data_IF_022079268432
#
_entry.id   IF_022079268432
#
_cell.length_a   1.000
_cell.length_b   1.000
_cell.length_c   1.000
_cell.angle_alpha   90.00
_cell.angle_beta   90.00
_cell.angle_gamma   90.00
#
_symmetry.space_group_name_H-M   'P 1'
#
loop_
_entity.id
_entity.type
_entity.pdbx_description
1 polymer ?
#
# COMPACT_ATOMS: atom_id res chain seq x y z
N UNK A 1 8.59 -15.95 12.89
CA UNK A 1 8.30 -14.37 12.12
C UNK A 1 8.04 -12.90 12.90
N UNK A 2 8.69 -12.21 13.55
CA UNK A 2 7.81 -11.32 13.97
C UNK A 2 6.71 -10.61 13.92
N UNK A 3 5.53 -10.14 14.93
CA UNK A 3 4.71 -9.58 14.36
C UNK A 3 4.87 -8.27 13.61
N UNK A 4 3.91 -7.91 12.40
CA UNK A 4 4.39 -6.48 11.93
C UNK A 4 2.56 -5.60 12.08
N UNK A 5 2.93 -4.23 11.95
CA UNK A 5 1.61 -3.44 12.14
C UNK A 5 1.60 -2.59 11.02
N UNK A 6 0.69 -2.33 10.25
CA UNK A 6 0.43 -1.41 9.14
C UNK A 6 -0.90 -0.48 9.23
N UNK A 7 -0.46 0.30 9.46
CA UNK A 7 -1.58 1.45 9.24
C UNK A 7 -1.79 2.17 8.13
N UNK A 8 -2.06 1.72 6.94
CA UNK A 8 -2.31 2.44 5.78
C UNK A 8 -4.08 3.06 5.31
N UNK A 9 -3.17 4.66 5.16
CA UNK A 9 -4.58 5.21 4.16
C UNK A 9 -4.23 5.00 3.25
N UNK A 10 -5.91 5.10 2.64
CA UNK A 10 -5.81 4.35 0.89
C UNK A 10 -6.43 5.71 0.11
N UNK A 11 -6.17 7.13 0.83
CA UNK A 11 -6.68 8.04 0.04
C UNK A 11 -5.91 8.32 -1.27
N UNK A 12 -4.76 8.51 -1.52
CA UNK A 12 -4.06 8.05 -2.48
C UNK A 12 -3.67 6.80 -2.73
N UNK A 13 -4.25 6.17 -2.29
CA UNK A 13 -3.82 4.42 -3.29
C UNK A 13 -3.05 4.26 -4.46
N UNK A 14 -2.00 3.61 -4.59
CA UNK A 14 -1.79 3.70 -5.90
C UNK A 14 -2.25 2.28 -6.44
N UNK A 15 -2.10 1.39 -7.80
CA UNK A 15 -2.54 0.59 -8.44
C UNK A 15 -1.51 -0.33 -8.01
N UNK A 16 -0.07 -0.34 -7.42
CA UNK A 16 1.11 -0.84 -7.03
C UNK A 16 0.96 -1.25 -5.87
N UNK A 17 0.25 -0.57 -5.05
CA UNK A 17 0.20 -0.71 -3.53
C UNK A 17 -0.72 -1.72 -3.33
N UNK A 18 -2.42 -1.43 -4.31
CA UNK A 18 -3.45 -1.96 -4.07
C UNK A 18 -2.92 -3.59 -4.73
N UNK A 19 -2.19 -3.70 -5.56
CA UNK A 19 -1.35 -5.10 -5.79
C UNK A 19 -1.06 -5.49 -4.85
N UNK A 20 0.10 -4.72 -4.21
CA UNK A 20 0.80 -5.56 -2.86
C UNK A 20 -0.66 -5.89 -1.83
N UNK A 21 -1.49 -5.03 -1.41
CA UNK A 21 -2.61 -5.61 -0.70
C UNK A 21 -2.85 -7.07 -0.85
N UNK A 22 -3.73 -7.32 -2.20
CA UNK A 22 -4.06 -8.59 -2.78
C UNK A 22 -3.15 -9.37 -2.89
N UNK A 23 -1.87 -8.92 -2.97
CA UNK A 23 -0.74 -10.06 -3.00
C UNK A 23 -0.52 -10.79 -1.62
N UNK A 24 -0.51 -9.80 -0.46
CA UNK A 24 -0.65 -10.28 0.78
C UNK A 24 -1.66 -10.76 1.35
N UNK A 25 -2.90 -10.58 0.99
CA UNK A 25 -3.90 -11.03 1.12
C UNK A 25 -4.25 -12.78 0.23
N UNK A 26 -3.28 -12.80 -0.57
CA UNK A 26 -3.10 -14.08 -1.51
C UNK A 26 -4.27 -14.14 -2.50
N UNK A 27 -4.93 -12.93 -2.54
CA UNK A 27 -6.06 -13.06 -3.90
C UNK A 27 -5.41 -12.87 -4.88
N UNK A 28 -5.17 -14.11 -5.59
CA UNK A 28 -4.44 -13.82 -6.87
C UNK A 28 -4.81 -14.92 -7.93
N UNK A 29 -4.08 -15.09 -9.55
CA UNK A 29 -5.00 -15.98 -10.41
C UNK A 29 -5.01 -17.21 -9.63
N UNK A 30 -4.16 -17.75 -8.66
CA UNK A 30 -4.40 -19.32 -7.77
C UNK A 30 -5.76 -19.47 -7.06
N UNK A 31 -6.40 -18.31 -6.81
CA UNK A 31 -7.62 -18.62 -6.22
C UNK A 31 -9.01 -18.99 -6.78
N UNK A 32 -9.33 -19.81 -5.92
CA UNK A 32 -10.69 -20.71 -6.04
C UNK A 32 -11.83 -19.79 -6.25
N UNK A 33 -12.14 -18.36 -6.74
CA UNK A 33 -12.92 -17.58 -6.23
C UNK A 33 -14.28 -17.44 -6.51
N UNK A 34 -14.90 -18.37 -7.08
CA UNK A 34 -16.05 -19.27 -7.27
C UNK A 34 -16.13 -19.37 -5.14
N UNK A 35 -15.79 -20.57 -4.80
CA UNK A 35 -15.91 -20.78 -3.43
C UNK A 35 -15.28 -19.53 -2.50
N UNK A 36 -14.79 -18.76 -2.39
CA UNK A 36 -14.09 -17.75 -1.47
C UNK A 36 -14.98 -16.61 -1.56
N UNK A 37 -15.83 -16.29 -2.73
CA UNK A 37 -17.09 -15.25 -3.07
C UNK A 37 -18.42 -15.68 -2.23
N UNK A 38 -18.41 -17.24 -2.23
CA UNK A 38 -19.42 -17.87 -1.44
C UNK A 38 -19.61 -17.76 -0.22
N UNK A 39 -18.33 -17.96 0.54
CA UNK A 39 -18.50 -17.67 2.03
C UNK A 39 -18.14 -16.37 2.69
N UNK A 40 -17.99 -15.39 1.73
CA UNK A 40 -17.41 -13.98 2.17
C UNK A 40 -18.44 -13.38 2.37
N UNK A 41 -18.50 -12.01 2.92
CA UNK A 41 -19.34 -10.98 3.52
C UNK A 41 -19.85 -10.55 1.95
N UNK A 42 -21.34 -9.58 2.44
CA UNK A 42 -21.78 -9.01 0.90
C UNK A 42 -20.68 -7.76 0.15
N UNK A 43 -20.22 -7.12 1.41
CA UNK A 43 -19.25 -6.16 0.88
C UNK A 43 -17.82 -6.82 0.10
N UNK A 44 -17.10 -7.99 0.85
CA UNK A 44 -16.46 -8.47 0.47
C UNK A 44 -16.48 -9.61 -0.94
N UNK A 45 -17.06 -10.11 -1.08
CA UNK A 45 -17.59 -10.72 -1.94
C UNK A 45 -17.96 -9.60 -2.96
N UNK A 46 -18.66 -8.75 -3.32
CA UNK A 46 -18.46 -7.05 -4.16
C UNK A 46 -16.55 -6.91 -4.71
N UNK A 47 -16.03 -7.09 -3.91
CA UNK A 47 -14.38 -7.11 -3.86
C UNK A 47 -13.75 -8.30 -4.69
N UNK A 48 -14.70 -9.25 -4.43
CA UNK A 48 -13.66 -10.32 -5.27
C UNK A 48 -14.63 -10.76 -6.50
N UNK A 49 -15.01 -10.23 -6.65
CA UNK A 49 -15.85 -10.78 -8.03
C UNK A 49 -15.21 -9.47 -8.98
N UNK A 50 -14.66 -8.05 -8.69
CA UNK A 50 -13.72 -7.64 -9.11
C UNK A 50 -12.49 -7.91 -9.56
N UNK A 51 -12.02 -8.65 -8.51
CA UNK A 51 -10.79 -9.51 -8.34
C UNK A 51 -10.53 -10.32 -9.33
N UNK A 52 -11.42 -11.17 -9.35
CA UNK A 52 -11.87 -12.67 -10.15
C UNK A 52 -11.61 -11.55 -12.05
N UNK A 53 -12.61 -10.70 -12.01
CA UNK A 53 -12.55 -10.29 -13.61
C UNK A 53 -11.09 -9.87 -14.06
N UNK A 54 -10.53 -9.14 -12.80
CA UNK A 54 -9.01 -8.81 -13.22
C UNK A 54 -8.28 -9.79 -13.59
N UNK A 55 -8.31 -11.24 -12.82
CA UNK A 55 -7.40 -12.50 -12.67
C UNK A 55 -7.24 -13.27 -14.12
N UNK A 56 -9.11 -12.96 -14.49
CA UNK A 56 -9.79 -13.69 -16.12
C UNK A 56 -8.99 -12.96 -17.22
N UNK A 57 -8.87 -11.80 -16.93
CA UNK A 57 -7.96 -10.43 -17.89
C UNK A 57 -6.42 -10.74 -17.94
N UNK A 58 -5.76 -11.54 -17.22
CA UNK A 58 -4.26 -11.76 -16.93
C UNK A 58 -3.80 -10.39 -15.93
N UNK A 59 -4.30 -9.39 -15.62
CA UNK A 59 -4.11 -8.69 -14.65
C UNK A 59 -4.21 -7.21 -15.67
N UNK A 60 -4.49 -7.06 -16.66
CA UNK A 60 -4.90 -6.10 -18.15
C UNK A 60 -6.42 -5.28 -17.75
N UNK A 61 -6.49 -4.22 -17.68
CA UNK A 61 -7.37 -3.37 -17.57
C UNK A 61 -7.66 -2.45 -19.01
N UNK A 62 -8.94 -2.40 -19.26
CA UNK A 62 -9.46 -1.97 -20.74
C UNK A 62 -9.93 -0.49 -20.78
N UNK A 63 -9.61 0.64 -21.36
CA UNK A 63 -10.55 1.76 -21.71
C UNK A 63 -11.13 1.40 -22.86
N UNK A 64 -12.19 2.08 -23.31
CA UNK A 64 -13.00 2.06 -24.63
C UNK A 64 -13.32 3.12 -25.06
N UNK A 65 -13.38 2.75 -26.97
CA UNK A 65 -13.27 4.20 -27.43
C UNK A 65 -14.67 3.68 -28.30
N UNK A 66 -15.12 4.70 -29.30
CA UNK A 66 -16.17 4.54 -30.62
C UNK A 66 -15.31 5.04 -31.80
N UNK A 67 -15.91 4.72 -32.50
CA UNK A 67 -15.57 5.25 -33.85
C UNK A 67 -17.00 4.93 -35.07
N UNK A 68 -16.65 5.77 -35.79
CA UNK A 68 -17.68 5.67 -37.18
C UNK A 68 -16.98 5.78 -38.39
N UNK A 69 -17.14 4.80 -39.06
CA UNK A 69 -17.29 4.20 -40.15
C UNK A 69 -17.85 5.10 -41.35
N UNK A 70 -18.09 6.33 -42.32
CA UNK A 70 -19.08 6.93 -42.59
C UNK A 70 -19.01 6.41 -44.44
N UNK A 71 -20.44 6.46 -45.32
CA UNK A 71 -20.23 6.21 -46.31
C UNK A 71 -18.80 7.18 -47.95
N UNK A 72 -19.06 8.42 -47.21
CA UNK A 72 -18.64 9.39 -47.59
C UNK A 72 -16.71 9.47 -47.54
N UNK A 73 -16.12 8.68 -46.93
CA UNK A 73 -15.01 8.22 -46.57
C UNK A 73 -14.84 7.12 -47.15
N UNK A 74 -14.70 7.00 -48.71
CA UNK A 74 -14.37 5.34 -49.26
C UNK A 74 -13.10 5.40 -48.82
N UNK A 75 -12.13 5.37 -47.72
CA UNK A 75 -10.50 6.00 -47.49
C UNK A 75 -10.85 3.85 -46.17
N UNK A 76 -11.78 4.34 -45.49
CA UNK A 76 -11.78 4.12 -43.85
C UNK A 76 -12.79 3.13 -44.04
N UNK A 77 -12.35 1.64 -43.77
CA UNK A 77 -13.05 0.27 -43.22
C UNK A 77 -12.89 0.29 -42.18
N UNK A 78 -13.78 -0.63 -41.30
CA UNK A 78 -13.41 -1.09 -40.49
C UNK A 78 -11.92 -1.73 -39.81
N UNK A 79 -11.56 -2.00 -41.14
CA UNK A 79 -10.27 -2.78 -40.88
C UNK A 79 -8.89 -1.94 -40.59
N UNK A 80 -9.03 -1.04 -41.31
CA UNK A 80 -8.30 0.86 -41.38
C UNK A 80 -8.32 0.97 -39.77
N UNK A 81 -9.21 0.69 -38.53
CA UNK A 81 -9.69 1.17 -37.36
C UNK A 81 -8.32 0.88 -36.62
N UNK A 82 -7.55 0.98 -36.06
CA UNK A 82 -6.27 0.14 -35.72
C UNK A 82 -6.72 -0.58 -34.42
N UNK A 83 -6.42 -2.09 -34.21
CA UNK A 83 -6.22 -2.41 -33.10
C UNK A 83 -5.68 -1.98 -32.01
N UNK A 84 -5.93 -1.93 -31.03
CA UNK A 84 -4.78 -1.25 -29.87
C UNK A 84 -5.15 -2.20 -28.28
N UNK A 85 -3.94 -2.54 -28.06
CA UNK A 85 -3.67 -3.62 -26.78
C UNK A 85 -4.18 -2.88 -26.10
N UNK A 86 -4.75 -3.64 -24.93
CA UNK A 86 -5.81 -3.32 -23.74
C UNK A 86 -6.77 -2.14 -23.87
N UNK A 87 -7.59 -1.92 -25.14
CA UNK A 87 -8.63 -1.37 -25.35
C UNK A 87 -9.35 -1.97 -26.24
N UNK A 88 -10.82 -2.06 -25.93
CA UNK A 88 -12.02 -2.20 -26.67
C UNK A 88 -12.62 -1.20 -27.66
N UNK A 89 -12.57 -1.20 -28.77
CA UNK A 89 -13.14 -0.25 -29.77
C UNK A 89 -14.12 -0.57 -30.61
N UNK A 90 -15.64 0.18 -30.16
CA UNK A 90 -16.86 -0.35 -30.80
C UNK A 90 -16.99 0.58 -31.88
N UNK A 91 -17.00 -0.07 -33.20
CA UNK A 91 -16.87 0.58 -34.68
C UNK A 91 -18.18 0.40 -35.05
N UNK A 92 -18.72 1.80 -35.85
CA UNK A 92 -19.88 1.53 -36.17
C UNK A 92 -19.58 1.34 -37.72
N UNK A 93 -20.25 0.59 -38.69
CA UNK A 93 -20.09 0.60 -39.76
C UNK A 93 -21.22 1.17 -40.84
N UNK A 94 -21.82 2.75 -41.31
CA UNK A 94 -22.46 2.79 -41.48
C UNK A 94 -22.89 2.38 -42.55
N UNK A 95 -22.34 1.57 -43.40
CA UNK A 95 -22.42 0.88 -44.85
C UNK A 95 -23.18 -0.21 -44.95
N UNK A 96 -22.42 -1.09 -44.04
CA UNK A 96 -23.24 -2.40 -43.18
C UNK A 96 -23.89 -2.19 -42.25
N UNK A 97 -24.82 -1.01 -41.56
CA UNK A 97 -25.12 -0.70 -40.53
C UNK A 97 -25.17 -1.79 -39.48
N UNK A 98 -24.16 -1.89 -39.09
CA UNK A 98 -23.32 -2.92 -38.00
C UNK A 98 -22.30 -2.56 -37.31
N UNK A 99 -22.62 -3.03 -35.64
CA UNK A 99 -21.22 -2.39 -35.23
C UNK A 99 -20.87 -4.10 -34.93
N UNK A 100 -18.78 -3.49 -34.94
CA UNK A 100 -18.21 -4.85 -34.26
C UNK A 100 -17.19 -3.98 -33.32
N UNK A 101 -16.65 -5.36 -32.57
CA UNK A 101 -16.13 -4.92 -31.64
C UNK A 101 -14.31 -5.68 -31.87
N UNK A 102 -13.60 -4.34 -31.92
CA UNK A 102 -12.41 -4.60 -32.52
C UNK A 102 -11.21 -4.38 -31.21
N UNK A 103 -9.84 -5.36 -30.65
CA UNK A 103 -8.90 -5.26 -29.97
C UNK A 103 -8.00 -6.03 -30.44
N UNK A 104 -7.05 -6.23 -29.55
CA UNK A 104 -5.96 -7.06 -29.64
C UNK A 104 -6.05 -8.22 -28.59
N UNK A 105 -6.02 -9.58 -29.59
CA UNK A 105 -6.35 -10.88 -28.72
C UNK A 105 -4.96 -11.06 -28.04
N UNK A 106 -4.76 -11.94 -27.03
CA UNK A 106 -3.60 -12.22 -25.92
C UNK A 106 -2.52 -12.54 -26.63
N UNK A 107 -2.82 -13.38 -27.78
CA UNK A 107 -1.52 -13.46 -28.94
C UNK A 107 -0.89 -12.46 -29.79
N UNK A 108 -1.85 -11.02 -29.86
CA UNK A 108 -1.22 -10.11 -30.02
C UNK A 108 -1.95 -9.76 -31.40
N UNK A 109 -2.98 -10.49 -31.96
CA UNK A 109 -3.41 -10.67 -33.07
C UNK A 109 -4.93 -9.48 -32.88
N UNK A 110 -5.01 -9.11 -34.29
CA UNK A 110 -6.32 -8.44 -34.39
C UNK A 110 -7.41 -9.14 -33.79
N UNK A 111 -8.71 -8.81 -33.03
CA UNK A 111 -9.69 -9.37 -32.66
C UNK A 111 -10.57 -8.38 -33.35
N UNK A 112 -11.07 -8.75 -34.80
CA UNK A 112 -12.51 -7.84 -34.97
C UNK A 112 -14.13 -8.75 -35.54
N UNK A 113 -14.71 -8.41 -34.69
CA UNK A 113 -15.81 -9.56 -34.83
C UNK A 113 -17.54 -8.77 -34.53
N UNK A 114 -18.35 -9.19 -35.35
CA UNK A 114 -19.59 -8.11 -35.77
C UNK A 114 -20.45 -8.20 -34.08
N UNK A 115 -20.70 -7.67 -33.37
CA UNK A 115 -21.62 -7.46 -31.85
C UNK A 115 -22.32 -8.45 -31.91
N UNK A 116 -23.12 -8.75 -33.05
CA UNK A 116 -24.29 -9.91 -33.30
C UNK A 116 -23.79 -11.09 -33.17
N UNK A 117 -22.35 -11.23 -33.71
CA UNK A 117 -22.18 -12.57 -34.02
C UNK A 117 -21.52 -12.99 -32.69
N UNK A 118 -20.88 -11.99 -32.15
CA UNK A 118 -20.09 -12.48 -30.73
C UNK A 118 -20.18 -14.02 -30.47
N UNK A 119 -19.94 -14.69 -29.46
CA UNK A 119 -20.21 -15.81 -28.74
C UNK A 119 -20.19 -16.22 -27.55
N UNK A 120 -20.56 -16.97 -26.48
CA UNK A 120 -19.96 -17.44 -25.98
C UNK A 120 -18.28 -17.57 -25.29
N UNK A 121 -18.15 -18.09 -26.15
CA UNK A 121 -16.65 -18.38 -26.50
C UNK A 121 -16.05 -17.14 -26.38
N UNK A 122 -16.10 -16.81 -27.63
CA UNK A 122 -15.35 -14.75 -27.55
C UNK A 122 -15.65 -14.35 -26.09
N UNK A 123 -16.57 -14.09 -25.26
CA UNK A 123 -16.65 -13.56 -24.26
C UNK A 123 -15.89 -14.30 -23.00
N UNK A 124 -15.67 -15.56 -23.43
CA UNK A 124 -14.75 -16.02 -22.14
C UNK A 124 -13.06 -16.04 -22.90
N UNK A 125 -12.90 -15.27 -23.63
CA UNK A 125 -11.32 -15.08 -23.66
C UNK A 125 -10.99 -14.10 -23.05
N UNK A 126 -9.77 -14.09 -22.87
CA UNK A 126 -9.21 -12.80 -21.12
C UNK A 126 -9.35 -11.56 -21.92
N UNK A 127 -8.88 -11.26 -22.98
CA UNK A 127 -9.17 -10.19 -23.14
C UNK A 127 -10.60 -9.13 -23.36
N UNK A 128 -11.87 -10.29 -23.30
CA UNK A 128 -12.97 -9.97 -23.26
C UNK A 128 -13.58 -10.13 -21.92
N UNK A 129 -13.06 -10.70 -20.84
CA UNK A 129 -13.78 -11.22 -19.94
C UNK A 129 -14.29 -10.63 -18.91
N UNK A 130 -15.44 -10.69 -18.56
CA UNK A 130 -16.52 -9.59 -17.76
C UNK A 130 -17.48 -9.30 -19.27
N UNK A 131 -17.40 -9.45 -20.44
CA UNK A 131 -18.15 -8.94 -21.27
C UNK A 131 -19.78 -9.90 -21.02
N UNK A 132 -20.72 -9.12 -21.03
CA UNK A 132 -22.17 -9.37 -20.78
C UNK A 132 -22.82 -9.22 -22.17
N UNK A 133 -22.81 -10.41 -22.73
CA UNK A 133 -22.81 -10.52 -24.24
C UNK A 133 -24.48 -10.13 -24.92
N UNK A 134 -25.07 -10.42 -23.66
CA UNK A 134 -27.19 -10.05 -24.11
C UNK A 134 -26.92 -8.45 -24.13
N UNK A 135 -26.80 -8.15 -22.62
CA UNK A 135 -26.65 -6.22 -22.64
C UNK A 135 -25.94 -5.53 -23.77
N UNK A 136 -24.88 -6.00 -24.29
CA UNK A 136 -24.27 -5.69 -25.36
C UNK A 136 -24.76 -5.32 -26.42
N UNK A 137 -25.57 -6.76 -27.16
CA UNK A 137 -26.30 -6.95 -27.99
C UNK A 137 -27.70 -5.81 -28.14
N UNK A 138 -28.42 -5.60 -27.08
CA UNK A 138 -29.38 -5.43 -26.66
C UNK A 138 -28.92 -3.62 -26.71
N UNK A 139 -28.26 -3.20 -26.37
CA UNK A 139 -27.45 -1.40 -26.10
C UNK A 139 -27.14 -0.77 -27.32
N UNK A 140 -26.28 -1.53 -27.83
CA UNK A 140 -25.76 -1.61 -29.53
C UNK A 140 -26.90 -2.18 -30.66
N UNK A 141 -28.13 -1.53 -30.43
CA UNK A 141 -29.27 -1.57 -31.09
C UNK A 141 -29.06 -0.59 -32.65
N UNK A 142 -29.20 0.39 -32.48
CA UNK A 142 -28.84 2.23 -33.27
C UNK A 142 -27.80 2.59 -34.01
N UNK A 143 -27.30 3.20 -34.81
CA UNK A 143 -26.26 3.76 -35.05
C UNK A 143 -25.52 4.60 -34.38
N UNK A 144 -26.66 5.94 -34.22
CA UNK A 144 -26.22 7.19 -32.90
C UNK A 144 -26.46 6.87 -31.77
N UNK A 145 -25.04 6.84 -30.72
CA UNK A 145 -25.38 6.57 -29.76
C UNK A 145 -25.33 8.42 -28.57
N UNK A 146 -25.90 8.72 -28.00
CA UNK A 146 -25.69 10.13 -26.88
C UNK A 146 -24.87 9.33 -26.24
N UNK A 147 -24.21 10.57 -25.39
CA UNK A 147 -23.23 10.50 -24.20
C UNK A 147 -23.41 9.92 -23.07
N UNK A 148 -25.23 9.60 -23.10
CA UNK A 148 -25.52 8.76 -21.94
C UNK A 148 -25.57 7.23 -22.15
N UNK A 149 -26.33 6.62 -23.48
CA UNK A 149 -25.97 5.74 -23.30
C UNK A 149 -24.84 4.89 -23.70
N UNK A 150 -23.97 5.79 -24.24
CA UNK A 150 -22.20 5.15 -24.13
C UNK A 150 -22.07 5.03 -22.62
N UNK A 151 -22.15 5.97 -22.20
CA UNK A 151 -21.79 5.69 -20.54
C UNK A 151 -22.24 3.92 -20.34
N UNK A 152 -23.37 4.30 -20.73
CA UNK A 152 -24.53 3.01 -20.07
C UNK A 152 -23.59 1.71 -20.65
N UNK A 153 -23.41 1.79 -21.89
CA UNK A 153 -22.84 0.61 -22.33
C UNK A 153 -21.39 0.07 -21.71
N UNK A 154 -20.51 0.98 -21.58
CA UNK A 154 -19.53 0.96 -20.80
C UNK A 154 -19.99 0.22 -19.41
N UNK A 155 -21.02 0.61 -18.79
CA UNK A 155 -21.21 0.42 -17.28
C UNK A 155 -21.95 -1.21 -17.28
N UNK A 156 -22.87 -1.45 -18.12
CA UNK A 156 -23.71 -2.06 -18.08
C UNK A 156 -23.33 -3.79 -19.08
N UNK A 157 -22.40 -3.54 -20.07
CA UNK A 157 -22.31 -4.64 -21.12
C UNK A 157 -20.73 -5.36 -20.46
N UNK A 158 -20.23 -4.36 -19.16
CA UNK A 158 -18.96 -5.76 -18.56
C UNK A 158 -19.38 -4.95 -17.27
N UNK A 159 -18.67 -6.45 -16.20
CA UNK A 159 -18.45 -6.43 -15.12
C UNK A 159 -17.99 -5.57 -14.49
N UNK A 160 -17.00 -4.71 -15.00
CA UNK A 160 -16.07 -3.51 -14.75
C UNK A 160 -15.09 -3.37 -15.87
N UNK A 161 -15.53 -2.46 -16.23
CA UNK A 161 -14.29 -1.81 -17.42
C UNK A 161 -12.56 -2.04 -16.72
N UNK A 162 -12.38 -1.12 -15.64
CA UNK A 162 -11.19 -1.02 -14.84
C UNK A 162 -10.89 -2.07 -13.58
N UNK A 163 -11.37 -3.05 -13.11
CA UNK A 163 -11.35 -4.08 -12.27
C UNK A 163 -10.64 -3.65 -11.28
N UNK A 164 -9.33 -2.92 -11.48
CA UNK A 164 -8.55 -2.11 -10.10
C UNK A 164 -8.79 -0.89 -9.95
N UNK A 165 -9.33 -0.16 -10.60
CA UNK A 165 -9.74 1.31 -10.35
C UNK A 165 -10.83 1.27 -9.12
N UNK A 166 -12.03 0.02 -9.74
CA UNK A 166 -12.87 0.32 -8.55
C UNK A 166 -12.61 -0.60 -6.95
N UNK A 167 -11.75 -1.20 -7.27
CA UNK A 167 -11.77 -2.19 -6.19
C UNK A 167 -10.87 -0.97 -5.08
N UNK A 168 -10.04 -0.19 -5.41
CA UNK A 168 -9.40 0.94 -4.83
C UNK A 168 -10.09 1.93 -4.42
N UNK A 169 -11.34 2.26 -5.29
CA UNK A 169 -12.27 3.39 -4.64
C UNK A 169 -13.33 2.44 -3.89
N UNK A 170 -13.45 1.36 -3.38
CA UNK A 170 -13.99 0.83 -2.43
C UNK A 170 -13.29 0.95 -0.91
N UNK A 171 -11.88 0.57 -0.88
CA UNK A 171 -11.00 1.20 -0.25
C UNK A 171 -10.71 2.51 0.46
N UNK A 172 -10.94 3.53 -0.85
CA UNK A 172 -10.85 4.77 -0.44
C UNK A 172 -12.57 5.48 0.47
N UNK A 173 -13.06 4.23 0.37
CA UNK A 173 -14.17 4.69 1.34
C UNK A 173 -14.49 5.19 2.28
N UNK A 174 -14.84 6.16 2.85
CA UNK A 174 -14.48 6.92 4.20
C UNK A 174 -15.36 6.17 4.85
N UNK A 175 -14.93 6.29 6.53
CA UNK A 175 -16.53 5.86 7.23
C UNK A 175 -17.20 7.12 7.79
N UNK A 176 -16.24 8.45 7.70
CA UNK A 176 -16.66 9.71 7.25
C UNK A 176 -17.66 9.83 6.37
N UNK A 177 -19.09 10.27 6.59
CA UNK A 177 -19.87 10.87 5.62
C UNK A 177 -20.16 9.61 4.31
N UNK A 178 -20.18 8.99 4.99
CA UNK A 178 -20.46 7.07 3.81
C UNK A 178 -21.83 8.18 2.95
N UNK A 179 -21.99 7.53 1.90
CA UNK A 179 -22.69 7.36 1.01
C UNK A 179 -24.30 6.82 1.42
N UNK A 180 -24.19 5.82 2.42
CA UNK A 180 -25.34 5.35 2.62
C UNK A 180 -24.99 4.22 3.98
N UNK A 181 -25.62 4.00 4.75
CA UNK A 181 -25.55 2.88 5.81
C UNK A 181 -24.52 1.56 5.12
N UNK A 182 -25.43 1.18 4.51
CA UNK A 182 -24.89 -0.02 3.45
C UNK A 182 -23.57 0.38 3.36
N UNK A 183 -22.78 1.47 2.40
CA UNK A 183 -21.81 1.46 1.87
C UNK A 183 -20.36 1.49 3.46
N UNK A 184 -20.79 1.73 4.00
CA UNK A 184 -20.25 2.34 5.48
C UNK A 184 -20.05 0.71 6.27
N UNK A 185 -20.98 -0.54 5.93
CA UNK A 185 -21.26 -1.60 6.59
C UNK A 185 -20.33 -2.19 5.48
N UNK A 186 -20.26 -2.25 4.38
CA UNK A 186 -19.47 -3.25 3.03
C UNK A 186 -18.17 -2.20 3.02
N UNK A 187 -17.80 -0.94 3.50
CA UNK A 187 -16.44 -0.89 3.92
C UNK A 187 -16.06 -1.40 4.78
N UNK A 188 -16.50 -1.62 6.13
CA UNK A 188 -15.96 -2.37 7.57
C UNK A 188 -15.53 -3.72 7.22
N UNK A 189 -16.78 -4.60 6.18
CA UNK A 189 -16.45 -5.53 5.92
C UNK A 189 -15.39 -6.19 5.14
N UNK A 190 -15.28 -5.09 4.45
CA UNK A 190 -13.70 -5.42 3.21
C UNK A 190 -12.76 -5.25 4.11
N UNK A 191 -12.57 -4.30 4.99
CA UNK A 191 -11.17 -4.15 5.55
C UNK A 191 -11.16 -5.01 6.26
N UNK A 192 -12.00 -5.81 7.18
CA UNK A 192 -12.03 -6.81 7.88
C UNK A 192 -11.87 -8.01 7.23
N UNK A 193 -11.93 -8.41 6.04
CA UNK A 193 -11.87 -9.40 5.00
C UNK A 193 -10.08 -8.92 4.74
N UNK A 194 -9.57 -8.12 4.24
CA UNK A 194 -8.28 -7.83 4.44
C UNK A 194 -7.18 -8.31 5.64
N UNK A 195 -7.81 -7.61 7.07
CA UNK A 195 -7.34 -7.91 7.93
C UNK A 195 -7.02 -9.15 8.19
N UNK A 196 -8.27 -10.21 8.48
CA UNK A 196 -7.87 -11.65 8.72
C UNK A 196 -7.49 -12.34 7.59
N UNK A 197 -7.25 -11.69 6.16
CA UNK A 197 -6.43 -12.99 5.37
C UNK A 197 -5.20 -12.16 5.37
N UNK A 198 -4.63 -11.28 5.72
CA UNK A 198 -3.35 -10.64 6.10
C UNK A 198 -2.40 -11.23 7.14
N UNK A 199 -3.54 -11.41 8.30
CA UNK A 199 -2.87 -11.45 9.58
C UNK A 199 -2.63 -13.06 10.09
N UNK A 200 -3.12 -13.50 8.96
CA UNK A 200 -2.22 -15.13 8.42
C UNK A 200 -0.37 -15.25 8.51
N UNK A 201 -0.24 -13.92 8.24
CA UNK A 201 1.59 -13.78 7.78
C UNK A 201 2.46 -13.12 8.90
N UNK A 202 1.29 -12.92 10.52
CA UNK A 202 1.91 -12.19 11.06
C UNK A 202 1.72 -11.10 11.10
N UNK A 203 1.08 -10.10 10.03
CA UNK A 203 0.84 -8.73 9.14
C UNK A 203 -0.73 -8.14 10.17
N UNK A 204 -0.52 -7.30 10.70
CA UNK A 204 -1.64 -6.34 10.92
C UNK A 204 -2.16 -5.41 10.04
N UNK A 205 -3.09 -5.39 9.10
CA UNK A 205 -3.22 -4.54 8.23
C UNK A 205 -4.56 -4.11 8.74
N UNK A 206 -4.01 -2.28 8.85
CA UNK A 206 -5.31 -1.48 9.61
C UNK A 206 -5.38 -0.16 7.85
N UNK A 207 -6.63 -0.65 7.19
CA UNK A 207 -7.59 -0.13 6.03
C UNK A 207 -7.71 0.93 6.57
N UNK A 208 -7.47 2.30 6.14
CA UNK A 208 -8.54 3.54 6.51
C UNK A 208 -8.47 4.40 5.15
N UNK A 209 -9.14 5.68 5.53
CA UNK A 209 -9.48 7.00 4.46
C UNK A 209 -10.05 7.93 4.82
N UNK A 210 -9.57 9.09 4.51
CA UNK A 210 -9.95 10.31 4.89
C UNK A 210 -11.22 10.78 3.57
N UNK A 211 -12.15 11.71 3.71
CA UNK A 211 -13.01 11.98 2.49
C UNK A 211 -12.35 12.74 1.48
N UNK A 212 -12.69 12.37 0.60
CA UNK A 212 -12.61 12.96 -0.72
C UNK A 212 -11.90 14.47 -0.98
N UNK A 213 -11.41 15.08 -1.28
CA UNK A 213 -10.09 16.36 -0.94
C UNK A 213 -10.00 16.94 0.38
N UNK A 214 -10.27 16.00 1.22
CA UNK A 214 -10.23 16.29 2.42
C UNK A 214 -8.81 15.89 2.86
N UNK A 215 -8.18 16.73 3.83
CA UNK A 215 -6.50 16.32 3.93
C UNK A 215 -6.77 15.54 5.26
N UNK A 216 -7.55 15.47 6.17
CA UNK A 216 -7.56 14.79 7.21
C UNK A 216 -8.71 13.75 7.11
N UNK A 217 -8.18 12.85 8.19
CA UNK A 217 -9.67 11.71 8.65
C UNK A 217 -10.41 12.67 9.44
N UNK A 218 -12.00 12.21 9.54
CA UNK A 218 -12.59 12.68 10.20
C UNK A 218 -12.87 12.09 11.47
N UNK A 219 -13.71 12.37 12.93
CA UNK A 219 -13.78 11.97 13.38
C UNK A 219 -14.44 10.31 13.48
N UNK A 220 -14.94 9.28 13.05
CA UNK A 220 -15.51 8.28 12.60
C UNK A 220 -14.29 7.24 12.03
N UNK A 221 -13.99 8.03 11.60
CA UNK A 221 -12.51 7.32 11.11
C UNK A 221 -11.13 6.91 11.83
N UNK A 222 -11.24 8.02 12.58
CA UNK A 222 -9.76 8.34 13.29
C UNK A 222 -10.62 7.04 14.65
N UNK A 223 -11.56 7.19 15.26
CA UNK A 223 -12.15 6.44 16.23
C UNK A 223 -11.96 4.98 15.88
N UNK A 224 -12.16 4.43 14.75
CA UNK A 224 -12.06 3.24 13.96
C UNK A 224 -10.37 2.99 14.32
N UNK A 225 -9.38 4.13 13.50
CA UNK A 225 -8.16 3.78 13.36
C UNK A 225 -7.60 3.39 14.55
N UNK A 226 -8.47 4.04 15.89
CA UNK A 226 -7.83 3.89 17.62
C UNK A 226 -8.20 2.76 18.11
N UNK A 227 -9.64 2.54 17.93
CA UNK A 227 -9.45 1.00 18.08
C UNK A 227 -9.33 0.04 17.40
N UNK A 228 -9.17 -0.21 16.62
CA UNK A 228 -8.36 -1.00 15.52
C UNK A 228 -7.13 -1.34 16.28
N UNK A 229 -6.36 0.19 16.40
CA UNK A 229 -4.79 -0.06 16.94
C UNK A 229 -5.10 -0.73 18.47
N UNK A 230 -5.69 -1.17 19.10
CA UNK A 230 -6.01 -1.11 20.58
C UNK A 230 -5.91 -2.58 20.49
N UNK A 231 -7.18 -2.76 19.75
CA UNK A 231 -7.40 -4.43 19.70
C UNK A 231 -6.48 -5.10 19.35
N UNK A 232 -5.74 -4.50 18.15
CA UNK A 232 -4.38 -5.45 17.26
C UNK A 232 -3.02 -5.47 18.10
N UNK A 233 -3.02 -4.40 19.12
CA UNK A 233 -1.74 -4.61 20.02
C UNK A 233 -2.21 -5.29 21.08
N UNK A 234 -1.39 -6.05 21.67
CA UNK A 234 -0.98 -6.61 22.81
C UNK A 234 -0.15 -6.13 23.75
N UNK A 235 -0.13 -6.46 25.36
CA UNK A 235 1.23 -5.87 26.29
C UNK A 235 2.29 -6.56 25.71
N UNK A 236 3.47 -6.03 25.87
CA UNK A 236 4.62 -5.85 25.82
C UNK A 236 4.98 -6.72 24.12
N UNK A 237 4.31 -6.29 23.56
CA UNK A 237 4.14 -6.91 22.35
C UNK A 237 5.39 -6.28 21.54
N UNK A 238 6.47 -7.19 20.76
CA UNK A 238 7.38 -6.73 20.01
C UNK A 238 7.14 -6.90 18.45
N UNK A 239 7.26 -5.77 18.10
CA UNK A 239 7.02 -5.76 15.87
C UNK A 239 8.79 -5.79 15.86
N UNK A 240 8.35 -6.36 14.18
CA UNK A 240 9.16 -6.33 13.15
C UNK A 240 8.91 -5.01 12.66
N UNK A 241 7.67 -5.02 12.21
CA UNK A 241 7.67 -3.58 10.81
C UNK A 241 6.63 -2.59 11.68
N UNK A 242 6.62 -1.46 11.98
CA UNK A 242 5.31 -0.30 12.14
C UNK A 242 5.48 0.63 11.34
N UNK A 243 4.41 0.23 10.37
CA UNK A 243 3.94 1.53 9.19
C UNK A 243 3.02 1.98 9.12
N UNK A 244 3.09 3.52 8.90
CA UNK A 244 1.86 4.70 8.82
C UNK A 244 2.30 5.54 7.99
N UNK A 245 1.41 5.27 6.73
CA UNK A 245 1.54 6.37 5.76
C UNK A 245 0.61 5.90 4.77
N UNK A 246 0.60 6.67 3.52
CA UNK A 246 -0.45 6.47 2.42
C UNK A 246 -1.35 7.72 2.51
N UNK A 247 -1.50 8.47 3.26
CA UNK A 247 -2.11 9.63 3.56
C UNK A 247 -1.17 10.93 3.41
N UNK A 248 -1.36 11.80 3.38
CA UNK A 248 -1.38 13.65 3.86
C UNK A 248 -0.61 13.59 5.04
N UNK A 249 0.44 14.13 4.56
CA UNK A 249 1.28 14.45 6.49
C UNK A 249 1.55 16.08 5.99
N UNK A 250 1.73 16.46 7.32
CA UNK A 250 2.00 18.25 7.27
C UNK A 250 2.72 17.94 8.78
N UNK A 251 3.84 19.13 9.02
CA UNK A 251 4.54 19.27 10.49
C UNK A 251 3.74 18.88 11.76
N UNK A 252 3.67 18.52 12.89
CA UNK A 252 3.17 18.39 13.88
C UNK A 252 2.64 19.59 15.07
N UNK A 253 3.57 20.62 14.75
CA UNK A 253 2.87 21.69 14.75
C UNK A 253 2.23 22.99 13.92
N UNK A 254 1.91 22.15 12.52
CA UNK A 254 1.47 23.15 11.68
C UNK A 254 0.13 23.87 12.36
N UNK A 255 0.06 25.34 11.93
CA UNK A 255 -1.64 26.35 11.94
C UNK A 255 -2.46 25.36 12.81
N UNK A 256 -2.82 26.15 13.97
CA UNK A 256 -3.71 25.90 15.38
C UNK A 256 -3.57 24.69 15.25
N UNK A 257 -2.31 23.94 15.51
CA UNK A 257 -2.23 22.26 16.00
C UNK A 257 -2.89 21.24 15.44
N UNK A 258 -3.11 21.89 14.05
CA UNK A 258 -3.52 21.36 12.83
C UNK A 258 -2.21 19.94 12.32
N UNK A 259 -1.36 19.63 12.50
CA UNK A 259 -0.79 18.70 12.16
C UNK A 259 -1.10 17.77 12.13
N UNK A 260 -0.46 16.27 11.25
CA UNK A 260 -1.08 15.55 11.05
C UNK A 260 -0.10 14.24 10.22
N UNK A 261 0.08 13.27 10.37
CA UNK A 261 0.50 12.41 10.00
C UNK A 261 -0.54 10.93 9.38
N UNK A 262 -0.09 10.74 7.97
CA UNK A 262 -1.26 9.92 7.14
C UNK A 262 -2.82 10.22 7.06
N UNK A 263 -3.18 11.62 7.21
CA UNK A 263 -4.22 11.87 7.31
C UNK A 263 -4.87 12.18 9.15
N UNK A 264 -4.34 11.57 9.52
CA UNK A 264 -4.36 11.18 11.21
C UNK A 264 -3.61 12.97 12.00
N UNK A 265 -4.89 13.10 12.43
CA UNK A 265 -4.58 14.65 12.99
C UNK A 265 -3.36 14.38 14.31
N UNK A 266 -2.59 15.23 14.33
CA UNK A 266 -1.34 14.81 15.24
C UNK A 266 -1.97 14.49 17.31
N UNK A 267 -2.97 14.70 17.57
CA UNK A 267 -3.64 14.53 18.77
C UNK A 267 -4.04 12.93 18.59
N UNK A 268 -5.06 12.61 17.54
CA UNK A 268 -5.20 11.28 17.02
C UNK A 268 -4.18 10.23 16.89
N UNK A 269 -2.77 10.75 16.44
CA UNK A 269 -1.64 10.32 16.69
C UNK A 269 -0.99 9.91 17.57
N UNK A 270 -1.20 10.99 18.73
CA UNK A 270 -0.96 10.78 20.22
C UNK A 270 -1.57 10.22 20.95
N UNK A 271 -2.98 10.10 20.59
CA UNK A 271 -3.59 9.00 21.98
C UNK A 271 -3.21 7.56 21.31
N UNK A 272 -2.96 6.94 19.43
CA UNK A 272 -2.44 6.00 19.21
C UNK A 272 -0.72 5.66 20.28
N UNK A 273 0.22 7.00 19.79
CA UNK A 273 1.50 6.81 20.78
C UNK A 273 1.08 6.11 22.24
N UNK A 274 0.31 6.90 22.70
CA UNK A 274 0.13 6.75 24.32
C UNK A 274 -0.78 5.06 24.58
N UNK A 275 -0.93 4.79 23.65
CA UNK A 275 -1.97 3.25 23.36
C UNK A 275 -1.11 2.31 23.20
N UNK A 276 0.23 2.34 22.84
CA UNK A 276 1.43 1.67 22.34
C UNK A 276 2.59 1.95 23.39
N UNK A 277 2.96 3.06 24.01
CA UNK A 277 3.37 2.93 24.79
C UNK A 277 3.16 2.28 26.41
N UNK A 278 1.74 2.47 26.82
CA UNK A 278 0.99 2.03 27.68
C UNK A 278 0.93 0.53 28.03
N UNK A 279 1.20 -0.22 26.87
CA UNK A 279 1.10 -1.32 26.25
C UNK A 279 2.62 -2.40 26.10
N UNK A 280 3.59 -0.71 26.53
CA UNK A 280 4.86 -1.33 26.37
C UNK A 280 5.84 -2.15 24.96
N UNK A 281 4.60 -1.40 24.01
CA UNK A 281 5.42 -2.06 22.79
C UNK A 281 6.50 -1.54 22.17
N UNK A 282 7.37 -2.55 21.93
CA UNK A 282 9.05 -2.44 21.22
C UNK A 282 8.89 -2.85 19.90
N UNK A 283 9.57 -1.45 18.63
CA UNK A 283 9.65 -2.11 17.65
C UNK A 283 11.20 -2.60 17.22
N UNK A 284 11.77 -3.99 16.75
CA UNK A 284 13.09 -4.48 17.26
C UNK A 284 13.40 -4.21 15.42
N UNK A 285 12.27 -4.12 14.54
CA UNK A 285 13.29 -4.04 13.18
C UNK A 285 12.94 -2.27 12.48
N UNK A 286 11.89 -2.25 11.85
CA UNK A 286 11.66 -1.04 11.25
C UNK A 286 10.37 -0.39 11.49
N UNK A 287 10.76 0.95 11.73
CA UNK A 287 9.43 2.29 11.46
C UNK A 287 9.56 2.81 10.59
N UNK A 288 8.14 3.07 9.96
CA UNK A 288 7.81 3.50 8.37
C UNK A 288 7.32 4.68 8.85
N UNK A 289 7.70 5.99 8.95
CA UNK A 289 6.71 6.94 8.67
C UNK A 289 6.39 7.62 7.03
N UNK A 290 5.50 7.42 6.48
CA UNK A 290 5.12 6.82 4.66
C UNK A 290 4.27 8.31 4.48
N UNK A 291 4.56 9.74 5.27
CA UNK A 291 3.54 10.86 4.77
C UNK A 291 5.05 11.75 4.64
N UNK A 292 4.25 13.02 3.80
CA UNK A 292 4.98 14.18 4.09
C UNK A 292 5.31 14.41 5.02
N UNK A 293 6.34 15.33 5.54
CA UNK A 293 6.74 16.19 6.91
C UNK A 293 6.83 15.10 8.00
N UNK A 294 6.37 14.14 8.11
CA UNK A 294 6.58 12.75 9.02
C UNK A 294 7.35 12.73 9.85
N UNK A 295 8.81 13.25 9.58
CA UNK A 295 9.85 13.37 10.29
C UNK A 295 9.51 14.32 11.47
N UNK A 296 8.79 15.28 11.69
CA UNK A 296 8.22 16.00 12.90
C UNK A 296 7.81 15.48 13.97
N UNK A 297 7.29 14.27 13.47
CA UNK A 297 6.59 13.10 14.60
C UNK A 297 7.52 11.96 15.15
N UNK A 298 9.31 12.49 14.57
CA UNK A 298 9.81 10.99 14.89
C UNK A 298 10.16 11.06 16.38
N UNK A 299 10.16 12.54 17.01
CA UNK A 299 10.96 12.08 18.49
C UNK A 299 9.22 11.57 19.09
N UNK A 300 8.43 11.51 18.98
CA UNK A 300 6.79 11.05 19.31
C UNK A 300 6.96 9.72 19.40
N UNK A 301 7.94 8.53 18.45
CA UNK A 301 7.51 7.70 18.01
C UNK A 301 8.90 7.13 18.87
N UNK A 302 9.92 7.51 18.95
CA UNK A 302 11.00 7.57 19.58
C UNK A 302 11.32 6.50 20.91
N UNK A 303 10.36 6.45 21.70
CA UNK A 303 9.64 5.98 22.80
C UNK A 303 10.14 3.96 22.60
N UNK A 304 9.09 3.84 21.19
CA UNK A 304 9.40 2.51 20.54
C UNK A 304 10.56 1.85 19.93
N UNK A 305 11.77 2.89 19.48
CA UNK A 305 12.91 2.41 19.48
C UNK A 305 13.37 1.73 20.75
N UNK A 306 14.43 0.51 20.01
CA UNK A 306 15.07 -0.01 21.07
C UNK A 306 16.50 0.36 20.03
N UNK A 307 17.79 -0.09 20.85
CA UNK A 307 19.12 -0.17 20.65
C UNK A 307 18.99 -0.69 18.90
N UNK A 308 18.12 -2.18 18.31
CA UNK A 308 18.84 -2.12 17.05
C UNK A 308 17.31 -1.39 16.19
N UNK A 309 16.93 -0.72 16.54
CA UNK A 309 15.18 -0.43 15.63
C UNK A 309 16.23 0.76 14.92
N UNK A 310 15.11 1.03 13.21
CA UNK A 310 15.69 2.25 12.71
C UNK A 310 14.35 2.52 11.92
N UNK A 311 14.16 3.99 12.30
CA UNK A 311 13.11 5.02 11.87
C UNK A 311 13.47 5.38 10.48
N UNK A 312 12.14 5.17 9.64
CA UNK A 312 12.56 6.16 8.30
C UNK A 312 11.21 6.98 8.52
N UNK A 313 11.76 7.83 7.87
CA UNK A 313 10.59 9.47 7.79
C UNK A 313 10.66 10.23 6.92
N UNK A 314 10.04 11.33 6.74
CA UNK A 314 10.42 12.25 5.51
C UNK A 314 10.58 13.76 6.63
N UNK A 315 11.16 14.91 6.26
CA UNK A 315 11.27 16.09 6.21
C UNK A 315 10.87 16.56 5.21
N UNK A 316 10.70 16.49 3.98
CA UNK A 316 10.05 16.99 2.88
C UNK A 316 8.77 16.12 2.45
N UNK A 317 8.29 17.16 1.43
CA UNK A 317 7.45 16.06 0.57
C UNK A 317 7.82 14.75 -0.03
N UNK A 318 6.86 14.01 -0.08
CA UNK A 318 7.56 13.09 -0.73
C UNK A 318 7.25 12.61 -2.24
N UNK A 319 6.68 13.53 -2.79
CA UNK A 319 6.11 13.35 -3.97
C UNK A 319 5.51 12.00 -4.54
N UNK A 320 4.55 11.79 -3.53
CA UNK A 320 3.67 10.08 -3.82
C UNK A 320 3.86 9.09 -3.35
N UNK A 321 5.84 8.97 -2.65
CA UNK A 321 6.23 7.57 -2.22
C UNK A 321 6.26 7.34 -1.29
N UNK A 322 5.11 6.81 -0.47
CA UNK A 322 4.84 6.45 0.89
C UNK A 322 5.45 4.99 1.42
N UNK A 323 6.41 4.56 0.85
CA UNK A 323 7.04 3.46 0.86
C UNK A 323 6.45 1.86 1.55
N UNK A 324 5.34 1.89 1.13
CA UNK A 324 4.68 0.97 1.53
C UNK A 324 5.31 -0.54 1.04
N UNK A 325 5.41 -0.49 0.08
CA UNK A 325 6.33 -1.61 -0.96
C UNK A 325 7.12 -2.07 -0.09
N UNK A 326 8.40 -1.58 0.12
CA UNK A 326 9.40 -2.19 1.06
C UNK A 326 8.95 -2.03 2.19
N UNK A 327 7.95 -1.89 2.83
CA UNK A 327 7.39 -1.91 4.31
C UNK A 327 6.85 -3.51 4.15
N UNK A 328 6.04 -3.76 3.38
CA UNK A 328 5.38 -4.84 3.11
C UNK A 328 6.94 -6.29 2.37
N UNK A 329 7.38 -6.01 1.19
CA UNK A 329 8.89 -6.32 1.61
C UNK A 329 9.66 -7.12 2.71
N UNK A 330 9.37 -6.17 3.57
CA UNK A 330 10.71 -6.57 4.97
C UNK A 330 9.33 -7.22 5.65
N UNK A 331 7.86 -7.17 5.85
CA UNK A 331 7.16 -7.71 6.90
C UNK A 331 7.16 -9.07 6.45
N UNK A 332 7.08 -9.53 4.94
CA UNK A 332 6.66 -10.98 4.34
C UNK A 332 8.29 -11.53 4.22
N UNK A 333 9.44 -10.82 4.62
CA UNK A 333 10.31 -11.72 3.55
C UNK A 333 10.59 -12.90 3.30
N UNK A 334 10.67 -13.65 2.08
CA UNK A 334 11.90 -14.66 1.71
C UNK A 334 12.40 -13.95 0.64
N UNK A 335 13.99 -13.47 1.96
CA UNK A 335 15.60 -13.63 1.38
C UNK A 335 15.90 -12.03 1.19
N UNK A 336 14.81 -11.10 1.36
CA UNK A 336 15.74 -9.37 1.09
C UNK A 336 15.74 -8.73 1.70
N UNK A 337 17.09 -8.64 3.03
CA UNK A 337 17.51 -7.57 3.46
C UNK A 337 17.54 -6.35 3.71
N UNK A 338 17.04 -5.91 2.79
CA UNK A 338 17.65 -4.54 1.93
C UNK A 338 16.11 -3.89 1.55
N UNK A 339 15.56 -2.36 2.38
CA UNK A 339 14.76 -1.79 1.62
C UNK A 339 14.71 -1.50 0.85
N UNK A 340 15.65 -0.58 0.23
CA UNK A 340 15.81 -0.35 -0.89
C UNK A 340 16.54 -0.60 -2.08
N UNK A 341 16.00 -0.47 -3.09
CA UNK A 341 17.33 -1.25 -4.63
C UNK A 341 17.95 0.65 -4.39
N UNK A 342 19.89 0.12 -4.29
CA UNK A 342 20.41 1.16 -5.46
C UNK A 342 21.03 1.39 -6.37
N UNK A 343 20.86 2.34 -6.66
CA UNK A 343 21.30 2.17 -8.18
C UNK A 343 22.51 2.87 -7.99
N UNK A 344 23.56 1.96 -8.97
CA UNK A 344 25.23 2.53 -9.26
C UNK A 344 25.03 3.52 -10.09
N UNK A 345 25.86 4.72 -9.89
CA UNK A 345 26.44 5.68 -11.05
C UNK A 345 25.20 6.80 -11.20
N UNK A 346 24.15 6.71 -10.38
CA UNK A 346 23.47 7.97 -10.97
C UNK A 346 23.83 9.91 -10.27
N UNK A 347 23.99 10.36 -11.63
CA UNK A 347 24.74 11.00 -12.28
C UNK A 347 24.70 12.17 -11.45
N UNK A 348 24.11 12.79 -10.07
CA UNK A 348 24.84 13.49 -8.95
C UNK A 348 23.56 12.90 -7.77
N UNK A 349 23.38 12.98 -7.03
CA UNK A 349 23.06 12.80 -5.73
C UNK A 349 22.03 13.79 -5.37
N UNK A 350 21.03 14.09 -5.22
CA UNK A 350 20.21 15.28 -4.74
C UNK A 350 20.52 15.70 -3.04
N UNK A 351 20.42 16.62 -2.75
CA UNK A 351 19.91 17.00 -1.00
C UNK A 351 18.51 15.77 -1.01
N UNK A 352 18.02 15.62 -0.12
CA UNK A 352 16.69 14.47 0.38
C UNK A 352 16.01 15.06 1.33
N UNK A 353 14.89 14.94 1.65
CA UNK A 353 13.64 14.54 2.39
C UNK A 353 13.60 13.63 3.27
N UNK A 354 14.42 12.40 3.08
CA UNK A 354 14.44 11.43 3.62
C UNK A 354 15.22 11.26 5.13
N UNK A 355 14.84 11.08 6.41
CA UNK A 355 15.19 11.20 7.46
C UNK A 355 15.34 9.62 8.08
N UNK A 356 16.78 9.10 8.84
CA UNK A 356 16.99 7.27 9.57
C UNK A 356 17.11 8.49 11.00
N UNK A 357 16.32 7.40 11.67
CA UNK A 357 15.97 7.48 13.14
C UNK A 357 16.28 6.68 14.01
N UNK A 358 17.28 6.58 15.39
CA UNK A 358 17.69 5.42 16.22
C UNK A 358 16.96 6.12 17.16
N UNK A 359 17.64 4.93 18.39
CA UNK A 359 16.93 5.55 19.49
C UNK A 359 17.91 6.82 19.97
N UNK A 360 19.23 6.73 19.77
CA UNK A 360 20.30 8.22 19.96
C UNK A 360 20.43 9.18 19.19
N UNK A 361 20.47 8.65 18.31
CA UNK A 361 20.88 9.44 17.03
C UNK A 361 19.92 9.67 15.66
N UNK A 362 19.80 10.76 14.95
CA UNK A 362 18.60 11.34 13.85
C UNK A 362 19.39 11.83 12.76
N UNK A 363 19.82 11.22 11.34
CA UNK A 363 20.67 11.53 10.30
C UNK A 363 19.17 11.96 9.23
N UNK A 364 19.29 13.64 9.17
CA UNK A 364 18.60 13.89 8.32
C UNK A 364 18.08 15.24 7.78
N UNK A 365 17.65 15.98 7.31
CA UNK A 365 17.16 17.60 7.21
C UNK A 365 16.27 17.74 8.45
N UNK A 366 16.73 18.81 9.63
CA UNK A 366 15.85 18.84 10.84
C UNK A 366 15.36 20.27 9.99
N UNK A 367 14.02 19.86 9.86
CA UNK A 367 12.97 21.26 9.88
C UNK A 367 12.48 21.96 10.76
N UNK A 368 12.66 23.24 10.80
CA UNK A 368 11.83 24.21 12.08
C UNK A 368 11.13 24.70 10.99
N UNK A 369 9.83 24.55 12.01
CA UNK A 369 8.73 25.40 11.19
C UNK A 369 8.93 27.12 10.66
N UNK A 370 9.55 27.77 11.67
CA UNK A 370 9.56 28.73 11.45
C UNK A 370 10.38 29.65 10.49
N UNK A 371 11.11 28.05 9.49
CA UNK A 371 12.26 28.87 8.36
C UNK A 371 11.16 28.20 7.14
N UNK A 372 10.27 27.63 7.19
CA UNK A 372 9.41 26.97 6.26
C UNK A 372 8.42 27.77 5.28
N UNK A 373 8.16 28.79 6.02
CA UNK A 373 7.55 30.11 5.91
C UNK A 373 6.55 30.63 4.46
N UNK A 374 6.04 29.31 3.58
CA UNK A 374 5.68 29.46 2.45
C UNK A 374 4.32 28.39 2.25
N UNK A 375 2.91 28.56 1.63
CA UNK A 375 1.77 28.07 1.28
C UNK A 375 2.48 26.99 0.40
N UNK A 376 1.83 25.59 0.42
CA UNK A 376 1.64 24.71 -0.37
C UNK A 376 0.84 24.85 -1.89
N UNK A 377 1.98 24.65 -2.59
CA UNK A 377 1.53 24.76 -4.29
C UNK A 377 2.59 23.41 -4.78
N UNK A 378 1.90 22.45 -4.85
CA UNK A 378 1.49 21.26 -4.96
C UNK A 378 3.23 20.53 -4.53
N UNK A 379 3.08 19.03 -4.39
CA UNK A 379 4.16 18.49 -3.87
C UNK A 379 5.83 18.46 -5.11
N UNK A 380 5.63 18.88 -5.94
CA UNK A 380 7.02 18.71 -6.93
C UNK A 380 7.33 20.16 -6.62
N UNK A 381 6.46 20.99 -6.48
CA UNK A 381 7.22 22.84 -6.49
C UNK A 381 7.84 22.67 -5.55
N UNK A 382 7.45 22.31 -4.08
CA UNK A 382 7.85 22.27 -2.95
C UNK A 382 9.32 21.95 -2.73
N UNK A 383 9.35 20.69 -3.34
CA UNK A 383 10.99 19.32 -3.28
C UNK A 383 11.86 20.31 -4.26
N UNK A 384 11.74 21.08 -5.28
CA UNK A 384 12.28 21.70 -6.11
C UNK A 384 12.88 23.28 -5.36
N UNK A 385 11.60 23.78 -4.75
CA UNK A 385 11.83 25.36 -3.85
C UNK A 385 13.01 24.77 -2.54
N UNK A 386 12.76 23.52 -1.69
CA UNK A 386 13.06 23.07 -0.90
C UNK A 386 14.45 23.31 -1.21
N UNK A 387 15.30 21.99 -2.33
CA UNK A 387 15.77 21.97 -3.00
C UNK A 387 17.26 23.25 -3.36
N UNK A 388 16.31 24.04 -3.40
CA UNK A 388 17.13 25.55 -4.24
C UNK A 388 17.72 25.88 -3.28
N UNK A 389 16.92 25.80 -1.69
CA UNK A 389 17.48 27.13 -0.76
C UNK A 389 18.61 25.63 0.10
N UNK A 390 18.35 24.85 0.11
CA UNK A 390 19.57 23.49 0.18
C UNK A 390 20.73 23.80 -0.61
N UNK A 391 20.56 24.00 -2.08
CA UNK A 391 22.28 24.31 -2.35
C UNK A 391 22.37 25.95 -2.43
N UNK A 392 21.56 26.27 -2.64
CA UNK A 392 22.09 27.72 -2.42
C UNK A 392 23.13 27.89 -0.61
N UNK A 393 22.19 27.74 0.09
CA UNK A 393 23.57 27.62 1.47
C UNK A 393 24.57 26.72 1.26
N UNK A 394 24.69 25.24 0.94
CA UNK A 394 25.68 24.96 0.55
C UNK A 394 26.53 25.82 -0.27
N UNK A 395 26.62 26.62 -1.46
CA UNK A 395 27.34 27.53 -2.37
C UNK A 395 27.69 28.81 -1.49
N UNK A 396 27.02 28.89 -0.78
CA UNK A 396 27.18 30.38 0.58
C UNK A 396 28.26 29.69 1.72
N UNK A 397 28.29 28.73 1.81
CA UNK A 397 29.51 28.15 3.36
C UNK A 397 29.78 27.14 3.20
N UNK A 398 30.59 26.37 1.93
CA UNK A 398 31.44 25.47 1.80
C UNK A 398 32.05 24.37 2.83
N UNK A 399 32.78 25.54 3.40
CA UNK A 399 33.21 24.49 4.89
C UNK A 399 32.51 25.04 6.42
N UNK A 400 31.78 24.97 5.97
CA UNK A 400 30.22 25.12 7.58
C UNK A 400 30.03 23.48 7.64
N UNK A 401 30.25 23.48 9.44
CA UNK A 401 29.57 22.35 10.00
C UNK A 401 27.89 21.84 9.13
N UNK A 402 27.66 22.90 8.83
CA UNK A 402 25.56 22.89 7.99
C UNK A 402 26.17 21.73 6.80
N UNK A 403 26.98 22.67 5.57
CA UNK A 403 27.60 21.72 5.03
C UNK A 403 28.14 20.22 5.09
N UNK A 404 28.63 19.90 5.94
CA UNK A 404 29.11 18.65 6.32
C UNK A 404 27.69 17.85 6.44
N UNK A 405 26.48 18.43 7.18
CA UNK A 405 25.52 18.00 7.60
C UNK A 405 24.64 17.22 5.77
N UNK A 406 24.88 18.25 5.28
CA UNK A 406 24.29 18.46 3.92
C UNK A 406 24.67 17.01 2.98
N UNK A 407 26.42 16.90 3.79
CA UNK A 407 26.89 15.42 3.00
C UNK A 407 26.24 14.64 3.23
N UNK A 408 25.57 13.87 4.34
CA UNK A 408 25.18 12.82 4.79
C UNK A 408 23.45 13.22 3.92
N UNK A 409 22.88 13.90 4.10
CA UNK A 409 21.31 14.54 3.79
C UNK A 409 21.26 14.18 2.08
N UNK A 410 21.86 13.49 1.29
CA UNK A 410 21.82 13.28 -0.03
C UNK A 410 20.63 11.50 -0.20
N UNK A 411 19.83 11.32 -1.31
CA UNK A 411 19.09 10.14 -0.91
C UNK A 411 19.84 8.66 -1.52
N UNK A 412 21.05 9.10 -2.32
CA UNK A 412 21.90 7.58 -2.06
C UNK A 412 22.47 7.31 -0.82
N UNK A 413 22.91 8.28 -0.34
CA UNK A 413 23.65 7.78 1.15
C UNK A 413 22.56 7.42 2.32
N UNK A 414 21.29 8.36 2.19
CA UNK A 414 20.60 7.74 3.10
C UNK A 414 19.79 6.73 2.95
N UNK A 415 19.48 6.41 1.66
CA UNK A 415 18.92 4.98 1.21
C UNK A 415 19.64 3.90 1.73
N UNK A 416 21.15 4.09 1.04
CA UNK A 416 22.14 3.26 1.41
C UNK A 416 22.73 2.97 2.83
N UNK A 417 22.43 4.17 3.88
CA UNK A 417 22.19 4.08 5.21
C UNK A 417 21.44 3.20 6.00
N UNK A 418 20.63 3.54 5.24
CA UNK A 418 19.23 2.58 6.14
C UNK A 418 18.95 1.25 5.54
N UNK A 419 19.68 0.51 4.25
CA UNK A 419 19.87 -0.04 4.09
C UNK A 419 20.72 -1.14 5.17
N UNK A 420 21.59 -0.78 5.52
CA UNK A 420 22.89 -1.27 6.22
C UNK A 420 22.12 -1.58 7.91
N UNK A 421 21.66 -0.14 7.76
CA UNK A 421 20.74 -0.17 9.21
C UNK A 421 19.72 -1.17 9.74
N UNK A 422 19.01 -1.12 8.77
CA UNK A 422 17.70 -1.72 8.84
C UNK A 422 18.09 -3.75 8.28
N UNK A 423 19.47 -4.15 7.96
CA UNK A 423 19.75 -5.11 7.72
C UNK A 423 20.31 -5.62 9.11
N UNK A 424 20.63 -4.76 9.39
CA UNK A 424 21.32 -5.29 11.34
C UNK A 424 20.60 -5.09 12.01
N UNK A 425 19.25 -4.44 12.21
CA UNK A 425 17.96 -4.30 12.90
C UNK A 425 17.31 -5.98 12.87
N UNK A 426 17.06 -6.17 11.80
CA UNK A 426 16.37 -7.44 11.19
C UNK A 426 16.67 -8.72 11.58
N UNK A 427 18.87 -8.79 11.16
CA UNK A 427 19.40 -9.99 11.54
C UNK A 427 19.56 -10.31 12.86
N UNK A 428 19.72 -9.01 14.44
CA UNK A 428 20.00 -9.18 15.64
C UNK A 428 18.19 -9.80 16.01
N UNK A 429 17.19 -9.36 15.82
CA UNK A 429 15.70 -10.07 15.75
C UNK A 429 15.95 -11.24 15.06
N UNK A 430 16.09 -11.71 14.26
CA UNK A 430 16.38 -13.16 13.76
C UNK A 430 17.31 -14.18 15.07
N UNK A 431 18.25 -13.73 15.39
CA UNK A 431 19.03 -14.36 16.42
C UNK A 431 18.41 -14.11 17.86
N UNK A 432 17.68 -13.30 18.39
CA UNK A 432 16.55 -13.39 19.39
C UNK A 432 15.89 -14.50 19.24
N UNK A 433 15.11 -14.45 18.28
CA UNK A 433 14.23 -15.38 17.81
C UNK A 433 14.50 -17.40 18.26
N UNK A 434 15.46 -17.10 17.48
CA UNK A 434 16.12 -18.68 17.57
C UNK A 434 16.86 -18.97 19.36
N UNK A 435 17.59 -17.82 19.53
CA UNK A 435 17.54 -18.37 21.09
C UNK A 435 16.53 -18.19 22.21
N UNK A 436 15.92 -17.40 21.77
CA UNK A 436 14.50 -18.06 23.16
C UNK A 436 13.58 -19.03 22.65
N UNK A 437 13.63 -19.99 21.15
CA UNK A 437 13.27 -21.05 21.34
C UNK A 437 13.99 -22.22 21.68
N UNK A 438 15.66 -21.95 21.69
CA UNK A 438 16.39 -22.76 22.03
C UNK A 438 16.31 -22.70 23.63
N UNK A 439 16.20 -21.46 24.56
CA UNK A 439 16.00 -21.83 25.46
C UNK A 439 14.77 -22.39 25.72
N UNK A 440 13.22 -22.22 25.38
CA UNK A 440 11.98 -22.84 25.77
C UNK A 440 12.65 -24.24 25.30
N UNK A 441 13.31 -24.90 23.78
CA UNK A 441 13.05 -26.26 24.26
C UNK A 441 14.20 -27.02 25.17
N UNK A 442 15.22 -26.41 25.60
CA UNK A 442 16.04 -26.74 26.87
C UNK A 442 15.28 -26.88 27.96
N UNK A 443 14.62 -26.13 28.43
CA UNK A 443 13.37 -26.14 29.82
C UNK A 443 12.54 -26.90 29.17
N UNK A 444 11.69 -27.17 27.62
CA UNK A 444 10.91 -28.54 27.85
C UNK A 444 11.75 -29.51 27.83
N UNK A 445 13.02 -30.05 27.14
CA UNK A 445 13.70 -30.85 27.38
C UNK A 445 14.05 -31.42 29.14
N UNK A 446 14.24 -30.78 30.00
CA UNK A 446 14.46 -30.84 31.69
C UNK A 446 13.67 -31.53 32.48
N UNK A 447 11.90 -31.91 31.87
CA UNK A 447 11.11 -32.24 32.56
C UNK A 447 10.74 -33.66 32.28
N UNK A 448 11.69 -34.49 32.07
CA UNK A 448 11.41 -35.74 32.27
C UNK A 448 12.98 -36.12 31.75
N UNK A 449 13.27 -36.79 33.19
CA UNK A 449 14.58 -37.29 34.04
C UNK A 449 15.28 -37.02 34.87
N UNK A 450 14.51 -36.42 36.00
CA UNK A 450 15.27 -36.69 37.45
C UNK A 450 14.18 -36.96 38.34
N UNK A 451 13.57 -38.16 38.28
CA UNK A 451 13.01 -38.85 39.33
C UNK A 451 13.51 -40.16 39.21
N UNK A 452 14.57 -39.89 40.49
CA UNK A 452 14.95 -41.43 40.11
C UNK A 452 16.90 -41.32 40.45
N UNK A 453 17.62 -40.95 41.61
CA UNK A 453 18.82 -40.97 41.79
C UNK A 453 18.94 -40.29 43.05
N UNK A 454 17.88 -40.90 44.52
CA UNK A 454 18.74 -41.06 45.66
C UNK A 454 18.79 -42.13 46.17
N UNK A 455 20.28 -42.84 45.83
CA UNK A 455 20.47 -44.19 47.23
C UNK A 455 22.21 -43.71 46.24
N UNK A 456 22.70 -44.40 47.67
CA UNK A 456 24.29 -44.77 48.09
C UNK A 456 25.12 -43.66 47.92
N UNK A 457 25.61 -43.21 49.32
CA UNK A 457 26.88 -43.57 49.47
C UNK A 457 27.58 -41.87 50.87
N UNK A 458 27.10 -42.12 51.62
CA UNK A 458 28.05 -41.53 53.05
C UNK A 458 27.44 -42.57 54.24
N UNK A 459 28.48 -43.14 54.50
CA UNK A 459 28.69 -44.35 55.35
C UNK A 459 29.96 -44.34 55.71
N UNK A 460 30.94 -43.75 56.08
CA UNK A 460 31.84 -44.17 57.19
C UNK A 460 32.89 -43.39 57.95
N UNK A 461 32.48 -43.12 59.06
CA UNK A 461 33.66 -42.55 60.10
C UNK A 461 33.20 -42.24 61.19
N UNK A 462 33.33 -43.26 62.20
CA UNK A 462 33.33 -43.18 63.73
C UNK A 462 33.19 -44.54 64.01
N UNK A 463 34.01 -44.80 64.86
CA UNK A 463 34.47 -46.11 66.12
C UNK A 463 34.86 -47.19 65.69
N UNK A 464 36.13 -47.47 66.01
CA UNK A 464 36.85 -49.40 65.90
C UNK A 464 38.36 -49.14 65.02
#
# INVERSE_FOLDING_TARGET
MGKSIFFLNTATLENSDLLNILNLAEINKGMNFTAEIAKASPGAAKLLRMAKVYYERDGVCFTFDKFIVKPTNTSKKVEDIPAVRNEIRFVYDEVQTSWYLVTVATDGQRFQKKVNQLTVQDARQPYLAGLKLAELKTLLNKASLTTSEWNQIKSDCFVHPNPLHAMAELLRTTLDRPKSLSAAQETREIRAYFQDKIKKQGITLIIYSNALNADACGKAESDYVKISADRAIKPHQQLRVLYIGGGHGWPKQAWDGQGMLSALKAKDVEEICLALEAKNVRVHGVIVLGSCFSASYAHQFSFLLTPHSVMLSSSLSQAGENFFKNAVTVASLQNRLSFFSVIPNHPKPSPTGLCITYKDKHIGLKLYAKKTGLPATSAYDEYAKNNNIVTYLKSKKLNSEFSDSLHDCNEKSQKMKFNEYSKAALKRQESWGLLTKFSLFALGGAVIGTAGYFAIKYRNSRNG
#
